data_IF_787154907704
#
_entry.id   IF_787154907704
#
_cell.length_a   1.000
_cell.length_b   1.000
_cell.length_c   1.000
_cell.angle_alpha   90.00
_cell.angle_beta   90.00
_cell.angle_gamma   90.00
#
_symmetry.space_group_name_H-M   'P 1'
#
loop_
_entity.id
_entity.type
_entity.pdbx_description
1 polymer ?
#
# COMPACT_ATOMS: atom_id res chain seq x y z
N UNK A 1 -9.30 3.36 -9.13
CA UNK A 1 -9.38 2.29 -8.37
C UNK A 1 -7.69 1.80 -8.04
N UNK A 2 -7.03 1.60 -7.36
CA UNK A 2 -5.94 1.26 -7.40
C UNK A 2 -5.68 -0.36 -6.81
N UNK A 3 -4.46 -1.21 -7.43
CA UNK A 3 -4.24 -2.44 -7.03
C UNK A 3 -3.10 -2.36 -6.62
N UNK A 4 -2.65 -3.30 -5.63
CA UNK A 4 -1.49 -3.97 -5.13
C UNK A 4 -1.55 -5.68 -5.91
N UNK A 5 -0.47 -5.59 -6.51
CA UNK A 5 0.26 -6.96 -6.96
C UNK A 5 1.55 -7.62 -6.60
N UNK A 6 1.54 -8.61 -6.03
CA UNK A 6 2.62 -9.20 -5.68
C UNK A 6 3.01 -9.67 -6.44
N UNK A 7 4.27 -9.67 -7.12
CA UNK A 7 4.45 -11.05 -8.38
C UNK A 7 5.94 -12.14 -8.04
N UNK A 8 5.51 -13.26 -8.85
CA UNK A 8 6.11 -14.70 -8.36
C UNK A 8 8.01 -13.87 -8.08
N UNK A 9 8.42 -12.98 -8.97
CA UNK A 9 9.77 -12.51 -8.79
C UNK A 9 10.27 -11.90 -7.22
N UNK A 10 9.06 -11.54 -6.60
CA UNK A 10 9.40 -10.76 -5.17
C UNK A 10 9.06 -9.19 -5.12
N UNK A 11 8.63 -8.63 -6.39
CA UNK A 11 8.27 -7.02 -7.18
C UNK A 11 7.10 -6.69 -6.73
N UNK A 12 6.91 -5.85 -5.48
CA UNK A 12 5.32 -5.41 -5.81
C UNK A 12 5.63 -4.30 -6.54
N UNK A 13 4.14 -3.81 -6.99
CA UNK A 13 3.19 -2.96 -7.64
C UNK A 13 1.68 -2.77 -7.52
N UNK A 14 1.71 -1.06 -7.60
CA UNK A 14 0.16 -0.69 -7.60
C UNK A 14 0.20 -0.28 -8.88
N UNK A 15 -0.85 -0.66 -9.59
CA UNK A 15 -1.59 -0.64 -10.31
C UNK A 15 -2.56 0.72 -10.20
N UNK A 16 -2.98 1.90 -10.90
CA UNK A 16 -3.85 2.59 -11.07
C UNK A 16 -4.80 3.12 -11.98
N UNK A 17 -6.58 2.51 -12.04
CA UNK A 17 -7.09 2.94 -13.31
C UNK A 17 -8.04 3.91 -12.63
N UNK A 18 -7.49 5.07 -13.09
CA UNK A 18 -7.95 6.93 -13.04
C UNK A 18 -9.24 6.13 -13.99
N UNK A 19 -10.77 6.55 -13.54
CA UNK A 19 -12.37 6.83 -14.33
C UNK A 19 -11.82 7.74 -15.48
N UNK A 20 -12.59 7.87 -16.98
CA UNK A 20 -12.69 8.69 -17.24
C UNK A 20 -14.50 8.98 -17.86
N UNK A 21 -14.38 9.98 -18.46
CA UNK A 21 -15.73 10.82 -18.63
C UNK A 21 -17.06 10.02 -19.25
N UNK A 22 -16.43 8.78 -19.94
CA UNK A 22 -17.37 8.06 -20.24
C UNK A 22 -17.77 6.63 -19.36
N UNK A 23 -17.49 6.95 -17.68
CA UNK A 23 -17.84 5.80 -17.07
C UNK A 23 -17.42 4.15 -16.86
N UNK A 24 -15.93 4.84 -17.45
CA UNK A 24 -14.69 3.47 -17.51
C UNK A 24 -13.20 4.22 -16.82
N UNK A 25 -12.61 3.30 -17.46
CA UNK A 25 -11.20 3.39 -16.96
C UNK A 25 -10.25 3.96 -18.23
N UNK A 26 -9.15 4.98 -17.60
CA UNK A 26 -8.19 5.13 -18.44
C UNK A 26 -7.54 3.54 -18.48
N UNK A 27 -6.40 3.38 -19.72
CA UNK A 27 -4.81 2.92 -19.47
C UNK A 27 -4.80 2.53 -18.10
N UNK A 28 -4.47 1.62 -17.25
CA UNK A 28 -3.49 1.36 -16.30
C UNK A 28 -2.30 1.88 -16.77
N UNK A 29 -1.53 2.89 -14.86
CA UNK A 29 -0.39 2.68 -15.32
C UNK A 29 0.65 2.22 -13.68
N UNK A 30 1.39 1.89 -13.86
CA UNK A 30 2.30 1.74 -12.89
C UNK A 30 2.35 2.68 -11.54
N UNK A 31 1.52 3.02 -10.75
CA UNK A 31 1.19 4.45 -9.58
C UNK A 31 2.71 4.49 -8.73
N UNK A 32 3.30 3.28 -8.31
CA UNK A 32 4.27 2.73 -7.43
C UNK A 32 4.75 1.27 -8.08
N UNK A 33 6.42 1.13 -8.06
CA UNK A 33 6.80 0.04 -8.15
C UNK A 33 7.94 -0.24 -6.88
N UNK A 34 7.78 -0.96 -5.88
CA UNK A 34 8.52 -1.19 -4.75
C UNK A 34 10.09 -2.16 -5.40
N UNK A 35 11.33 -2.04 -4.73
CA UNK A 35 12.35 -2.85 -4.65
C UNK A 35 11.83 -4.07 -4.44
N UNK A 36 12.16 -5.43 -4.46
CA UNK A 36 12.29 -6.66 -3.94
C UNK A 36 12.16 -6.15 -2.16
N UNK A 37 10.55 -5.97 -1.54
CA UNK A 37 10.57 -5.54 -0.27
C UNK A 37 10.67 -6.65 0.41
N UNK A 38 10.48 -7.65 -0.16
CA UNK A 38 10.10 -9.23 0.96
C UNK A 38 8.41 -9.14 1.48
N UNK A 39 7.47 -8.05 0.72
CA UNK A 39 6.46 -8.31 1.52
C UNK A 39 5.71 -9.65 0.71
N UNK A 40 4.28 -9.55 1.37
CA UNK A 40 3.72 -11.16 0.72
C UNK A 40 2.31 -10.43 1.38
N UNK A 41 1.50 -10.88 0.25
CA UNK A 41 0.17 -11.03 1.09
C UNK A 41 -0.39 -11.37 1.87
N UNK A 42 0.09 -12.80 2.22
CA UNK A 42 -0.50 -13.25 3.02
C UNK A 42 0.34 -12.97 4.67
N UNK A 43 1.14 -12.08 5.09
CA UNK A 43 1.32 -11.35 6.07
C UNK A 43 0.92 -10.08 5.77
N UNK A 44 0.40 -9.60 5.20
CA UNK A 44 -0.22 -8.26 5.47
C UNK A 44 -1.61 -8.00 5.31
N UNK A 45 -2.42 -7.15 6.24
CA UNK A 45 -3.77 -6.66 6.28
C UNK A 45 -3.51 -4.74 5.63
N UNK A 46 -4.30 -4.79 4.66
CA UNK A 46 -4.66 -3.61 4.07
C UNK A 46 -5.71 -2.71 4.41
N UNK A 47 -5.54 -1.42 4.61
CA UNK A 47 -6.42 -0.38 4.90
C UNK A 47 -6.42 0.61 4.34
N UNK A 48 -7.68 0.98 3.75
CA UNK A 48 -7.83 2.15 2.79
C UNK A 48 -8.51 3.35 3.43
N UNK A 49 -7.85 4.53 3.44
CA UNK A 49 -8.83 6.15 3.94
C UNK A 49 -7.70 7.32 3.71
N UNK A 50 -8.28 8.45 4.43
CA UNK A 50 -8.01 9.92 3.78
C UNK A 50 -6.62 9.84 4.91
N UNK A 51 -5.65 9.44 5.03
CA UNK A 51 -4.55 9.56 6.30
C UNK A 51 -3.54 11.14 6.46
N UNK A 52 -3.98 11.83 5.19
CA UNK A 52 -3.14 13.35 5.56
C UNK A 52 -4.25 14.22 5.51
N UNK A 53 -5.65 13.82 5.71
CA UNK A 53 -6.85 14.92 5.02
C UNK A 53 -6.80 15.78 4.04
N UNK A 54 -6.34 15.46 2.67
CA UNK A 54 -6.57 16.04 1.23
C UNK A 54 -7.68 15.48 0.33
N UNK A 55 -8.29 14.38 0.91
CA UNK A 55 -9.90 14.19 0.24
C UNK A 55 -9.74 13.49 -0.60
N UNK A 56 -8.49 12.73 -0.75
CA UNK A 56 -8.37 11.21 -1.12
C UNK A 56 -7.95 10.26 -0.03
N UNK A 57 -8.67 8.78 -1.01
CA UNK A 57 -8.36 7.98 -0.10
C UNK A 57 -7.05 7.65 -0.46
N UNK A 58 -5.91 7.22 0.63
CA UNK A 58 -4.49 6.74 0.90
C UNK A 58 -4.72 4.82 0.97
N UNK A 59 -3.50 4.58 1.34
CA UNK A 59 -3.20 3.04 1.59
C UNK A 59 -2.47 2.57 2.57
N UNK A 60 -2.51 1.96 3.45
CA UNK A 60 -1.71 0.94 4.21
C UNK A 60 -1.63 -0.22 4.86
N UNK A 61 -0.37 -0.48 4.80
CA UNK A 61 0.07 -2.15 4.78
C UNK A 61 0.50 -2.10 6.20
N UNK A 62 -0.56 -2.97 7.02
CA UNK A 62 0.11 -4.05 8.40
C UNK A 62 0.71 -5.15 8.09
N UNK A 63 2.24 -5.11 8.32
CA UNK A 63 2.68 -6.18 8.11
C UNK A 63 3.43 -6.65 8.93
N UNK A 64 3.58 -7.97 9.33
CA UNK A 64 4.19 -9.37 9.98
C UNK A 64 5.12 -9.56 9.59
N UNK A 65 6.45 -9.73 10.50
CA UNK A 65 7.69 -9.48 10.60
C UNK A 65 8.02 -11.07 10.99
N UNK A 66 6.81 -11.51 11.64
CA UNK A 66 7.22 -13.00 11.65
C UNK A 66 7.82 -13.16 13.75
N UNK A 67 8.33 -12.13 13.66
CA UNK A 67 9.07 -11.92 15.28
C UNK A 67 8.54 -11.06 16.08
N UNK A 68 7.30 -10.93 16.62
CA UNK A 68 6.90 -10.07 17.30
C UNK A 68 6.45 -8.32 16.56
N UNK A 69 7.78 -8.51 16.13
CA UNK A 69 7.78 -7.04 15.00
C UNK A 69 6.45 -6.84 14.06
N UNK A 70 5.73 -6.26 14.39
CA UNK A 70 4.66 -5.13 13.52
C UNK A 70 4.87 -4.22 12.97
N UNK A 71 4.55 -3.65 11.58
CA UNK A 71 4.53 -2.25 11.28
C UNK A 71 3.51 -1.76 10.15
N UNK A 72 3.04 -0.54 10.65
CA UNK A 72 2.50 0.24 9.67
C UNK A 72 3.17 0.84 8.36
N UNK A 73 3.49 0.38 7.37
CA UNK A 73 3.61 1.60 6.37
C UNK A 73 2.69 2.47 5.42
N UNK A 74 2.54 3.44 5.03
CA UNK A 74 1.55 3.90 4.43
C UNK A 74 2.14 4.61 3.31
N UNK A 75 1.24 4.57 2.35
CA UNK A 75 1.42 5.18 0.82
C UNK A 75 0.48 5.94 0.82
N UNK A 76 1.23 7.60 0.39
CA UNK A 76 -0.18 8.86 0.15
C UNK A 76 -0.32 8.88 -1.29
N UNK A 77 -1.64 8.85 -1.19
CA UNK A 77 -1.90 9.07 -3.20
C UNK A 77 -2.11 10.84 -3.71
N UNK A 78 -1.27 10.41 -4.29
CA UNK A 78 -0.91 12.19 -5.65
C UNK A 78 -2.30 12.38 -6.15
N UNK A 79 -2.49 13.31 -6.55
CA UNK A 79 -3.79 14.06 -7.06
C UNK A 79 -4.00 13.35 -9.00
N UNK A 80 -2.86 12.35 -9.30
CA UNK A 80 -2.44 11.89 -10.31
C UNK A 80 -3.09 10.95 -10.98
N UNK A 81 -3.49 10.19 -9.08
CA UNK A 81 -3.86 8.63 -8.59
C UNK A 81 -2.51 7.87 -8.73
N UNK A 82 -1.29 8.72 -8.67
CA UNK A 82 0.29 8.15 -8.38
C UNK A 82 0.52 7.65 -6.58
N UNK A 83 1.54 6.94 -6.74
CA UNK A 83 1.44 6.97 -5.16
C UNK A 83 2.98 7.51 -4.41
N UNK A 84 3.19 8.22 -3.55
CA UNK A 84 3.97 8.70 -2.99
C UNK A 84 4.98 7.24 -2.49
N UNK A 85 6.15 7.39 -2.33
CA UNK A 85 7.32 6.14 -2.01
C UNK A 85 6.57 5.91 -0.59
N UNK A 86 6.32 4.51 -0.19
CA UNK A 86 6.00 4.39 1.35
C UNK A 86 6.95 4.37 2.34
N UNK A 87 6.31 4.82 3.50
CA UNK A 87 7.12 5.53 4.88
C UNK A 87 6.69 4.50 5.76
N UNK A 88 7.09 3.77 6.41
CA UNK A 88 6.80 3.39 8.29
C UNK A 88 6.52 4.66 8.84
N UNK A 89 4.96 4.71 8.73
CA UNK A 89 4.29 5.64 9.75
C UNK A 89 3.90 4.95 10.96
N UNK A 90 4.15 3.75 11.86
CA UNK A 90 4.49 2.69 13.13
C UNK A 90 4.98 1.87 13.38
N UNK A 91 5.52 1.38 14.61
CA UNK A 91 5.96 -0.28 14.39
C UNK A 91 5.49 -0.42 15.78
N UNK A 92 5.55 -1.53 16.07
CA UNK A 92 5.68 -2.55 17.28
C UNK A 92 6.67 -3.40 17.37
N UNK A 93 7.20 -3.74 17.99
CA UNK A 93 8.19 -4.95 18.55
C UNK A 93 7.95 -5.73 19.20
N UNK A 94 7.06 -5.65 20.17
CA UNK A 94 6.01 -6.89 21.03
C UNK A 94 5.00 -6.98 20.88
N UNK A 95 4.33 -7.05 19.50
CA UNK A 95 3.15 -7.02 18.88
C UNK A 95 2.72 -8.46 19.69
N UNK A 96 1.49 -8.23 20.63
CA UNK A 96 0.58 -9.80 21.08
C UNK A 96 1.30 -10.12 22.46
N UNK A 97 2.37 -9.53 22.65
CA UNK A 97 2.88 -9.65 24.29
C UNK A 97 2.11 -8.92 24.84
N UNK A 98 1.63 -9.31 26.17
CA UNK A 98 0.10 -8.84 26.85
C UNK A 98 0.95 -9.34 27.95
N UNK A 99 2.08 -9.24 28.42
CA UNK A 99 2.81 -9.50 29.93
C UNK A 99 3.30 -8.75 30.83
#
# INVERSE_FOLDING_TARGET
>A
IAVWYDYADGRDRLWTFTANQQGGFNDPFASWSGPETGWTASKSKLVVGDFDADGRDDMAALYDYGDTTVKLWTLLTEPNGGFQEPFQSWTDTTWGDWA
#
